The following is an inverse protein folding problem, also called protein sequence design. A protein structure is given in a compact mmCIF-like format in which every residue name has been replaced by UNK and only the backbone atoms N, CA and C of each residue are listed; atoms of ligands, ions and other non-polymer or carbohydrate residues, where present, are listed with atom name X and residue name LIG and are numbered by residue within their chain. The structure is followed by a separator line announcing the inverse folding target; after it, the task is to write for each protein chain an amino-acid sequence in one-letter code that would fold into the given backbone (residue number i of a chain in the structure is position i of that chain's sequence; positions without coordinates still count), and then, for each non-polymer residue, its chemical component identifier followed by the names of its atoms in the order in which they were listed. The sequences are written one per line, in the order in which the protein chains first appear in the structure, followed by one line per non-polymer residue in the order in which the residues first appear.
data_IF_685816669361
#
_entry.id   IF_685816669361
#
_cell.length_a   1.000
_cell.length_b   1.000
_cell.length_c   1.000
_cell.angle_alpha   90.00
_cell.angle_beta   90.00
_cell.angle_gamma   90.00
#
_symmetry.space_group_name_H-M   'P 1'
#
loop_
_entity.id
_entity.type
_entity.pdbx_description
1 polymer ?
#
# COMPACT_ATOMS: atom_id res chain seq x y z
N UNK A 1 -30.24 -36.82 -34.38
CA UNK A 1 -30.31 -36.66 -32.98
C UNK A 1 -28.96 -36.13 -32.42
N UNK A 2 -28.66 -34.24 -32.27
CA UNK A 2 -27.93 -33.66 -32.40
C UNK A 2 -27.61 -33.28 -30.53
N UNK A 3 -26.40 -33.74 -29.97
CA UNK A 3 -25.94 -33.86 -29.08
C UNK A 3 -25.82 -32.31 -28.85
N UNK A 4 -27.18 -31.50 -28.16
CA UNK A 4 -26.55 -30.00 -27.89
C UNK A 4 -26.17 -29.93 -26.90
N UNK A 5 -24.62 -30.03 -26.36
CA UNK A 5 -23.80 -29.86 -25.25
C UNK A 5 -23.39 -28.03 -25.61
N UNK A 6 -24.47 -27.30 -24.73
CA UNK A 6 -24.43 -25.63 -24.86
C UNK A 6 -23.46 -25.72 -23.57
N UNK A 7 -22.44 -25.53 -23.80
CA UNK A 7 -21.18 -25.07 -22.90
C UNK A 7 -21.51 -23.50 -22.49
N UNK A 8 -21.91 -24.05 -21.51
CA UNK A 8 -22.32 -22.67 -20.85
C UNK A 8 -20.82 -21.48 -20.42
N UNK A 9 -20.42 -20.58 -20.94
CA UNK A 9 -18.95 -19.90 -20.44
C UNK A 9 -19.70 -18.54 -19.56
N UNK A 10 -20.40 -18.56 -18.87
CA UNK A 10 -21.00 -17.86 -17.72
C UNK A 10 -20.45 -18.61 -16.75
N UNK A 11 -19.59 -17.79 -16.03
CA UNK A 11 -18.73 -17.66 -14.61
C UNK A 11 -17.76 -18.58 -14.15
N UNK A 12 -16.82 -18.51 -14.64
CA UNK A 12 -15.28 -18.66 -13.93
C UNK A 12 -14.96 -17.22 -14.14
N UNK A 13 -15.50 -16.37 -12.57
CA UNK A 13 -15.02 -15.34 -11.99
C UNK A 13 -13.95 -16.14 -11.03
N UNK A 14 -12.52 -15.77 -11.08
CA UNK A 14 -12.25 -15.97 -10.03
C UNK A 14 -12.90 -15.91 -8.64
N UNK A 15 -13.24 -16.33 -7.43
CA UNK A 15 -13.69 -15.83 -6.28
C UNK A 15 -12.19 -14.97 -5.93
N UNK A 16 -13.00 -13.81 -5.65
CA UNK A 16 -12.18 -13.01 -4.89
C UNK A 16 -11.04 -13.40 -4.02
N UNK A 17 -9.76 -13.08 -4.44
CA UNK A 17 -8.71 -13.64 -3.48
C UNK A 17 -8.97 -12.72 -2.38
N UNK A 18 -7.81 -13.06 -1.08
CA UNK A 18 -7.88 -12.57 0.50
C UNK A 18 -7.81 -11.50 0.33
N UNK A 19 -7.88 -10.75 0.88
CA UNK A 19 -7.64 -8.77 0.71
C UNK A 19 -5.90 -8.70 1.60
N UNK A 20 -5.55 -8.26 0.82
CA UNK A 20 -3.88 -7.64 0.90
C UNK A 20 -4.04 -6.35 1.49
N UNK A 21 -4.12 -6.57 2.85
CA UNK A 21 -3.76 -5.66 4.00
C UNK A 21 -3.19 -5.66 5.08
N UNK A 22 -2.78 -4.57 6.14
CA UNK A 22 -2.62 -4.57 7.35
C UNK A 22 -1.73 -3.19 7.64
N UNK A 23 -0.95 -3.16 9.07
CA UNK A 23 -0.62 -1.84 9.40
C UNK A 23 0.81 -1.64 9.49
N UNK A 24 1.66 -0.63 8.51
CA UNK A 24 2.55 -0.76 8.71
C UNK A 24 3.09 0.38 9.90
N UNK A 25 3.64 -0.06 10.74
CA UNK A 25 4.10 0.75 11.57
C UNK A 25 5.62 1.04 11.14
N UNK A 26 6.32 2.34 11.60
CA UNK A 26 7.76 2.62 11.03
C UNK A 26 8.00 4.12 11.63
N UNK A 27 9.15 4.17 11.78
CA UNK A 27 9.75 5.46 12.60
C UNK A 27 9.96 6.27 11.19
N UNK A 28 9.94 7.62 11.84
CA UNK A 28 9.86 9.07 10.73
C UNK A 28 11.31 8.97 9.94
N UNK A 29 12.29 8.54 10.80
CA UNK A 29 13.64 8.49 10.05
C UNK A 29 14.03 6.92 9.39
N UNK A 30 12.80 6.37 8.53
CA UNK A 30 13.21 5.49 8.07
C UNK A 30 12.78 5.45 6.55
N UNK A 31 11.84 6.97 6.80
CA UNK A 31 11.64 7.52 5.44
C UNK A 31 13.03 8.10 4.60
N UNK A 32 12.51 8.17 3.35
CA UNK A 32 13.63 8.40 2.48
C UNK A 32 12.72 8.88 0.87
N UNK A 33 12.86 9.92 0.34
CA UNK A 33 12.71 10.27 -1.03
C UNK A 33 13.32 9.73 -1.83
N UNK A 34 13.20 8.07 -2.61
CA UNK A 34 13.63 7.83 -3.42
C UNK A 34 14.37 8.91 -5.09
N UNK A 35 15.66 9.07 -5.66
CA UNK A 35 15.97 9.90 -6.39
C UNK A 35 15.65 9.19 -7.63
N UNK A 36 13.99 9.52 -8.32
CA UNK A 36 13.72 8.95 -9.63
C UNK A 36 13.67 9.70 -10.53
N UNK A 37 14.36 9.87 -11.73
CA UNK A 37 14.12 10.77 -12.88
C UNK A 37 12.64 10.55 -13.25
N UNK A 38 12.16 11.81 -13.41
CA UNK A 38 10.65 11.68 -13.89
C UNK A 38 9.52 11.69 -13.15
N UNK A 39 9.95 11.91 -11.88
CA UNK A 39 8.99 11.75 -10.89
C UNK A 39 8.20 12.91 -11.02
N UNK A 40 6.84 12.32 -11.01
CA UNK A 40 5.53 13.54 -11.26
C UNK A 40 4.96 14.13 -10.10
N UNK A 41 5.69 13.99 -8.54
CA UNK A 41 5.70 14.91 -7.54
C UNK A 41 6.35 13.69 -6.23
N UNK A 42 6.69 14.59 -5.17
CA UNK A 42 7.35 13.90 -4.25
C UNK A 42 6.23 12.21 -3.70
N UNK A 43 7.57 11.56 -3.55
CA UNK A 43 7.28 10.25 -3.25
C UNK A 43 8.17 9.63 -2.14
N UNK A 44 7.45 9.06 -1.17
CA UNK A 44 8.08 8.79 0.14
C UNK A 44 8.46 7.06 0.12
N UNK A 45 9.44 6.76 0.62
CA UNK A 45 9.70 5.12 0.63
C UNK A 45 10.68 4.83 2.21
N UNK A 46 10.02 3.76 2.89
CA UNK A 46 10.97 3.40 3.75
C UNK A 46 12.87 2.59 3.40
N UNK A 47 13.39 2.71 3.95
CA UNK A 47 14.94 1.93 3.73
C UNK A 47 15.09 1.01 3.82
N UNK A 48 14.20 0.13 4.43
CA UNK A 48 14.46 -1.37 4.38
C UNK A 48 12.36 -1.67 3.99
N UNK A 49 12.12 -2.76 3.91
CA UNK A 49 10.63 -3.31 3.70
C UNK A 49 10.51 -3.41 5.20
N UNK A 50 9.34 -3.11 4.94
CA UNK A 50 8.69 -3.62 6.80
C UNK A 50 8.00 -4.60 6.90
N UNK A 51 7.86 -5.35 7.88
CA UNK A 51 7.72 -6.82 8.16
C UNK A 51 6.33 -6.61 8.78
N UNK A 52 5.48 -7.60 8.42
CA UNK A 52 4.19 -7.51 9.02
C UNK A 52 3.60 -8.74 8.59
N UNK A 53 2.75 -9.17 9.96
CA UNK A 53 1.21 -9.68 9.86
C UNK A 53 0.49 -9.53 9.02
N UNK A 54 0.54 -10.18 7.77
CA UNK A 54 -0.95 -10.04 7.29
C UNK A 54 -2.42 -11.15 7.20
N UNK A 55 -3.76 -10.33 7.95
CA UNK A 55 -4.81 -10.74 7.88
C UNK A 55 -4.89 -12.28 7.35
N UNK A 56 -5.06 -13.30 8.52
CA UNK A 56 -5.28 -14.67 7.33
C UNK A 56 -3.81 -15.39 7.36
N UNK A 57 -2.52 -14.78 7.75
CA UNK A 57 -1.11 -15.51 7.75
C UNK A 57 -0.58 -15.70 9.14
N UNK A 58 0.36 -16.51 9.25
CA UNK A 58 0.72 -17.29 10.29
C UNK A 58 2.10 -16.38 10.42
N UNK A 59 2.66 -16.13 9.01
CA UNK A 59 3.93 -15.91 8.98
C UNK A 59 4.40 -13.94 8.54
N UNK A 60 5.55 -13.31 8.85
CA UNK A 60 5.90 -12.10 8.47
C UNK A 60 5.85 -12.02 7.20
N UNK A 61 5.03 -11.04 6.60
CA UNK A 61 4.95 -10.54 5.05
C UNK A 61 5.71 -9.27 4.78
N UNK A 62 7.45 -9.08 4.30
CA UNK A 62 7.63 -7.89 3.73
C UNK A 62 6.85 -6.81 2.79
N UNK A 63 7.00 -5.94 2.99
CA UNK A 63 5.93 -4.61 2.52
C UNK A 63 6.93 -3.73 2.11
N UNK A 64 7.25 -3.66 0.85
CA UNK A 64 7.91 -2.66 -0.24
C UNK A 64 6.53 -1.27 -0.21
N UNK A 65 6.71 -0.72 0.49
CA UNK A 65 5.48 0.69 0.11
C UNK A 65 6.27 1.98 -0.64
N UNK A 66 5.16 2.60 -1.41
CA UNK A 66 6.22 3.90 -1.94
C UNK A 66 4.55 4.74 -1.27
N UNK A 67 4.74 5.91 -0.84
CA UNK A 67 3.83 6.91 -0.05
C UNK A 67 3.78 7.92 -0.88
N UNK A 68 2.72 8.71 -2.01
CA UNK A 68 2.44 9.37 -2.71
C UNK A 68 1.34 10.36 -2.37
N UNK A 69 0.86 11.43 -3.09
CA UNK A 69 -0.21 12.42 -3.18
C UNK A 69 -1.44 11.92 -4.71
N UNK A 70 -2.22 11.02 -4.01
CA UNK A 70 -3.42 11.19 -5.14
C UNK A 70 -3.37 11.53 -6.62
N UNK A 71 -2.97 13.10 -6.34
CA UNK A 71 -3.19 13.81 -7.37
C UNK A 71 -1.66 13.86 -8.38
N UNK A 72 -0.74 12.65 -8.04
CA UNK A 72 0.00 12.24 -8.72
C UNK A 72 0.07 10.79 -8.68
N UNK A 73 -0.69 10.39 -8.35
CA UNK A 73 -0.67 8.60 -8.61
C UNK A 73 -1.38 8.46 -10.12
N UNK A 74 -0.87 7.18 -10.75
CA UNK A 74 -0.93 6.84 -12.17
C UNK A 74 -2.01 6.64 -12.89
N UNK A 75 -3.06 5.77 -11.92
CA UNK A 75 -4.40 5.81 -12.44
C UNK A 75 -5.32 6.77 -11.88
N UNK A 76 -4.89 8.16 -11.08
CA UNK A 76 -5.90 8.77 -10.57
C UNK A 76 -6.22 7.73 -9.31
N UNK A 77 -6.01 7.06 -8.29
CA UNK A 77 -6.48 6.53 -7.53
C UNK A 77 -5.81 6.19 -6.11
N UNK A 78 -5.91 5.85 -4.81
CA UNK A 78 -5.25 5.75 -3.69
C UNK A 78 -3.87 4.72 -3.79
N UNK A 79 -3.88 3.83 -4.98
CA UNK A 79 -2.56 3.13 -5.63
C UNK A 79 -3.43 1.83 -5.70
N UNK A 80 -1.88 1.00 -5.68
CA UNK A 80 -2.27 -0.65 -6.12
C UNK A 80 -1.60 -1.00 -5.00
N UNK A 81 -2.10 -2.63 -5.08
CA UNK A 81 -1.10 -3.80 -3.97
C UNK A 81 -1.10 -5.23 -4.68
N UNK A 82 0.19 -5.35 -4.37
CA UNK A 82 -0.03 -6.94 -5.23
C UNK A 82 1.02 -7.73 -4.74
N UNK A 83 0.83 -9.08 -4.56
CA UNK A 83 2.15 -10.17 -4.11
C UNK A 83 3.03 -11.03 -5.07
N UNK A 84 4.05 -10.75 -5.01
CA UNK A 84 5.25 -11.33 -5.76
C UNK A 84 5.87 -12.38 -4.78
N UNK A 85 6.83 -13.23 -5.40
CA UNK A 85 7.82 -13.88 -4.59
C UNK A 85 8.66 -13.20 -3.63
N UNK A 86 8.86 -11.46 -3.74
CA UNK A 86 9.80 -11.03 -2.65
C UNK A 86 8.81 -10.38 -1.42
N UNK A 87 7.75 -10.59 -1.93
CA UNK A 87 6.54 -10.44 -0.47
C UNK A 87 5.34 -9.25 -0.93
N UNK A 88 5.07 -8.18 -0.70
CA UNK A 88 3.80 -7.34 -0.86
C UNK A 88 4.57 -6.06 -1.86
N UNK A 89 4.18 -5.83 -2.80
CA UNK A 89 4.07 -4.57 -3.35
C UNK A 89 3.29 -3.25 -2.79
N UNK A 90 3.16 -2.06 -2.48
CA UNK A 90 2.14 -1.44 -2.11
C UNK A 90 2.65 -0.18 -2.61
N UNK A 91 2.31 0.54 -3.37
CA UNK A 91 2.14 1.67 -3.93
C UNK A 91 0.79 2.34 -3.34
N UNK A 92 0.86 3.15 -2.30
CA UNK A 92 0.03 3.98 -1.65
C UNK A 92 -0.38 5.03 -1.21
N UNK A 93 -1.07 5.99 -1.98
CA UNK A 93 -1.24 7.31 -2.76
C UNK A 93 -2.46 8.11 -1.68
N UNK A 94 -1.92 9.05 -0.98
CA UNK A 94 -3.08 9.01 -0.21
C UNK A 94 -3.80 10.85 -0.70
N UNK A 95 -4.95 11.04 -0.08
CA UNK A 95 -5.47 12.37 -0.21
C UNK A 95 -4.64 13.97 -0.26
N UNK A 96 -5.10 14.83 -0.09
CA UNK A 96 -3.90 16.19 0.34
C UNK A 96 -3.66 16.54 1.32
N UNK A 97 -4.71 16.07 2.02
CA UNK A 97 -4.65 16.54 3.81
C UNK A 97 -4.13 15.50 4.37
N UNK A 98 -4.00 14.19 4.30
CA UNK A 98 -3.50 13.54 4.54
C UNK A 98 -1.84 13.03 4.36
N UNK A 99 -1.70 13.42 2.93
CA UNK A 99 -0.31 13.19 2.43
C UNK A 99 0.53 14.62 2.94
N UNK A 100 -0.26 15.52 3.23
CA UNK A 100 0.46 16.82 4.10
C UNK A 100 0.84 16.24 5.04
N UNK A 101 0.37 16.07 5.88
CA UNK A 101 0.44 15.63 7.36
C UNK A 101 1.23 14.34 7.11
N UNK A 102 1.38 13.60 6.33
CA UNK A 102 2.69 12.56 6.09
C UNK A 102 3.69 13.16 6.04
N UNK A 103 4.12 13.94 4.88
CA UNK A 103 4.93 14.89 4.52
C UNK A 103 5.91 15.55 5.83
N UNK A 104 4.92 16.17 6.30
CA UNK A 104 5.30 16.91 7.37
C UNK A 104 6.13 16.31 8.70
N UNK A 105 5.55 14.56 9.12
CA UNK A 105 5.68 14.00 10.33
C UNK A 105 7.26 13.14 9.17
N UNK A 106 7.63 12.88 7.93
CA UNK A 106 8.28 12.71 7.79
C UNK A 106 10.25 13.23 7.97
N UNK A 107 9.39 14.53 7.41
CA UNK A 107 10.61 15.79 7.64
C UNK A 107 10.55 16.80 8.87
N UNK A 108 10.21 15.86 9.88
CA UNK A 108 10.10 15.99 11.47
C UNK A 108 11.30 15.92 11.75
N UNK A 109 11.62 17.09 12.79
CA UNK A 109 12.88 16.50 13.65
C UNK A 109 12.28 15.39 15.26
N UNK A 110 11.24 15.58 15.09
CA UNK A 110 10.55 14.69 16.50
C UNK A 110 10.63 13.71 15.94
N UNK A 111 10.65 12.85 17.17
CA UNK A 111 11.09 11.30 17.04
C UNK A 111 9.50 10.71 16.98
N UNK A 112 8.72 10.50 15.70
CA UNK A 112 7.36 9.68 15.61
C UNK A 112 7.60 8.95 15.26
N UNK A 113 6.42 7.73 15.29
CA UNK A 113 6.20 6.86 14.37
C UNK A 113 5.05 7.07 13.61
N UNK A 114 4.88 6.27 12.40
CA UNK A 114 3.52 6.53 11.52
C UNK A 114 3.13 5.14 11.30
N UNK A 115 1.69 4.86 11.47
CA UNK A 115 0.86 3.76 11.75
C UNK A 115 0.23 4.01 10.32
N UNK A 116 0.59 3.49 8.91
CA UNK A 116 -0.02 3.35 7.81
C UNK A 116 -0.72 1.86 7.89
N UNK A 117 -2.22 1.80 7.90
CA UNK A 117 -2.95 0.92 7.28
C UNK A 117 -3.40 0.84 6.16
N UNK A 118 -3.34 0.13 5.58
CA UNK A 118 -4.08 -0.07 4.21
C UNK A 118 -4.69 -1.66 3.87
N UNK A 119 -5.66 -2.21 3.42
CA UNK A 119 -6.67 -2.84 2.58
C UNK A 119 -7.08 -2.90 1.08
N UNK A 120 -6.67 -4.01 0.27
CA UNK A 120 -6.90 -3.70 -1.50
C UNK A 120 -7.48 -5.49 -1.43
N UNK A 121 -8.59 -5.37 -1.99
CA UNK A 121 -9.29 -6.26 -2.57
C UNK A 121 -8.58 -6.44 -4.76
N UNK A 122 -8.54 -7.78 -4.87
CA UNK A 122 -8.70 -7.89 -6.36
C UNK A 122 -9.01 -6.83 -7.65
N UNK A 123 -8.21 -6.15 -7.86
CA UNK A 123 -8.95 -5.16 -8.68
C UNK A 123 -9.28 -4.01 -8.49
N UNK A 124 -8.95 -3.75 -7.05
CA UNK A 124 -9.79 -2.28 -6.19
C UNK A 124 -8.80 -1.50 -5.47
N UNK A 125 -8.46 -0.32 -6.00
CA UNK A 125 -7.40 0.70 -5.09
C UNK A 125 -7.55 0.13 -3.56
N UNK A 126 -6.33 0.45 -2.69
CA UNK A 126 -6.30 0.18 -1.74
C UNK A 126 -7.56 1.70 -0.70
N UNK A 127 -7.77 1.23 0.51
CA UNK A 127 -8.13 1.68 1.75
C UNK A 127 -7.26 2.25 2.40
N UNK A 128 -7.14 3.64 2.84
CA UNK A 128 -5.99 4.17 3.55
C UNK A 128 -6.29 4.52 4.70
N UNK A 129 -5.32 4.20 5.64
CA UNK A 129 -6.19 5.34 7.38
C UNK A 129 -3.98 5.22 7.61
N UNK A 130 -4.06 6.60 8.19
CA UNK A 130 -2.61 7.34 8.42
C UNK A 130 -3.46 7.72 10.33
N UNK A 131 -2.01 7.69 10.48
CA UNK A 131 -2.28 7.55 12.02
C UNK A 131 -0.73 8.22 12.72
N UNK A 132 -0.36 9.38 13.07
CA UNK A 132 1.31 9.47 13.47
C UNK A 132 1.14 9.98 15.34
N UNK A 133 1.59 9.57 15.88
CA UNK A 133 2.10 9.18 17.03
C UNK A 133 3.39 9.76 17.48
N UNK A 134 3.74 10.41 18.96
CA UNK A 134 4.78 10.81 19.12
C UNK A 134 5.56 9.66 19.77
N UNK A 135 6.90 9.25 19.80
CA UNK A 135 7.32 8.13 20.24
C UNK A 135 8.19 9.25 21.79
N UNK A 136 7.46 8.29 22.75
CA UNK A 136 7.97 9.14 24.10
C UNK A 136 9.76 7.98 24.34
N UNK A 137 10.67 9.05 24.42
CA UNK A 137 12.10 8.23 25.05
C UNK A 137 11.86 7.38 26.36
#
# INVERSE_FOLDING_TARGET
MSDDRVISLKTRRPEPGPTLGGCLVFANDQLRMPMVMGAVGPEWTTLEPIEIRMEGRSESTPVHATFGMIDHSPDGTSGFVSENEHGVTAALYFERDLFVAFQAAALSAAPLTLFVTFGARDGAPPILMLAIERRNA
#
